data_IF_873878571598
#
_entry.id   IF_873878571598
#
_cell.length_a   1.000
_cell.length_b   1.000
_cell.length_c   1.000
_cell.angle_alpha   90.00
_cell.angle_beta   90.00
_cell.angle_gamma   90.00
#
_symmetry.space_group_name_H-M   'P 1'
#
loop_
_entity.id
_entity.type
_entity.pdbx_description
1 polymer ?
#
# COMPACT_ATOMS: atom_id res chain seq x y z
N UNK A 1 29.77 39.79 -1.62
CA UNK A 1 28.28 39.22 -0.68
C UNK A 1 28.93 38.25 -0.02
N UNK A 2 29.08 38.85 1.27
CA UNK A 2 29.76 37.58 2.12
C UNK A 2 28.85 36.98 3.00
N UNK A 3 28.57 35.78 2.69
CA UNK A 3 27.75 34.94 3.32
C UNK A 3 27.87 34.45 4.60
N UNK A 4 27.90 34.71 5.99
CA UNK A 4 27.94 33.81 7.16
C UNK A 4 27.47 32.59 6.83
N UNK A 5 28.16 31.54 6.89
CA UNK A 5 28.15 30.20 6.87
C UNK A 5 27.13 29.50 7.75
N UNK A 6 27.14 30.38 9.16
CA UNK A 6 26.37 29.49 10.14
C UNK A 6 24.54 30.41 10.06
N UNK A 7 24.47 31.59 9.64
CA UNK A 7 23.26 32.01 9.25
C UNK A 7 22.44 31.04 7.84
N UNK A 8 23.32 31.28 6.51
CA UNK A 8 23.35 30.26 5.87
C UNK A 8 22.58 29.07 6.17
N UNK A 9 23.41 28.63 6.82
CA UNK A 9 23.12 26.56 7.06
C UNK A 9 21.84 26.48 8.52
N UNK A 10 21.85 27.38 9.52
CA UNK A 10 19.96 28.04 9.71
C UNK A 10 18.64 27.86 9.10
N UNK A 11 19.28 28.87 8.05
CA UNK A 11 18.13 29.21 6.96
C UNK A 11 18.05 28.02 6.16
N UNK A 12 18.67 27.20 5.46
CA UNK A 12 18.61 25.81 4.97
C UNK A 12 17.87 24.61 5.83
N UNK A 13 18.50 24.46 7.10
CA UNK A 13 18.04 23.74 8.23
C UNK A 13 16.55 23.62 8.30
N UNK A 14 15.75 25.24 8.00
CA UNK A 14 14.93 25.64 8.51
C UNK A 14 13.60 25.52 7.45
N UNK A 15 14.34 25.30 6.11
CA UNK A 15 13.66 25.21 4.99
C UNK A 15 13.56 23.49 5.12
N UNK A 16 14.55 22.93 5.04
CA UNK A 16 14.57 21.43 5.42
C UNK A 16 13.28 21.36 5.74
N UNK A 17 13.34 21.25 7.04
CA UNK A 17 12.24 20.43 7.91
C UNK A 17 10.84 21.19 7.49
N UNK A 18 10.70 22.48 6.97
CA UNK A 18 9.50 23.01 6.75
C UNK A 18 8.99 22.29 5.45
N UNK A 19 9.59 21.78 4.78
CA UNK A 19 9.46 20.67 3.22
C UNK A 19 9.77 19.28 3.73
N UNK A 20 10.41 18.64 4.45
CA UNK A 20 10.22 17.63 5.14
C UNK A 20 9.17 16.84 6.29
N UNK A 21 9.21 17.50 7.01
CA UNK A 21 8.18 17.24 8.20
C UNK A 21 6.66 17.07 7.24
N UNK A 22 5.69 17.95 6.28
CA UNK A 22 4.36 17.05 5.20
C UNK A 22 5.30 15.61 4.79
N UNK A 23 6.13 15.16 4.47
CA UNK A 23 6.30 14.44 3.76
C UNK A 23 6.70 13.21 4.71
N UNK A 24 7.13 13.36 5.63
CA UNK A 24 7.06 12.03 7.12
C UNK A 24 5.86 11.72 7.30
N UNK A 25 4.88 13.03 8.13
CA UNK A 25 3.54 13.03 7.67
C UNK A 25 2.63 12.10 6.90
N UNK A 26 3.19 12.12 5.78
CA UNK A 26 1.90 11.53 4.48
C UNK A 26 3.17 10.31 4.31
N UNK A 27 4.37 10.19 4.77
CA UNK A 27 4.62 8.89 4.54
C UNK A 27 4.03 7.77 5.93
N UNK A 28 3.96 8.42 6.98
CA UNK A 28 3.48 7.66 7.97
C UNK A 28 1.83 6.99 7.86
N UNK A 29 1.27 8.29 7.42
CA UNK A 29 -0.18 7.90 6.92
C UNK A 29 -0.29 6.78 6.05
N UNK A 30 0.32 6.46 4.92
CA UNK A 30 0.69 5.33 3.86
C UNK A 30 1.30 4.52 4.41
N UNK A 31 2.09 4.28 5.14
CA UNK A 31 2.47 3.18 6.07
C UNK A 31 1.76 2.46 6.98
N UNK A 32 0.90 3.31 7.62
CA UNK A 32 0.15 2.73 8.75
C UNK A 32 -1.23 1.80 8.32
N UNK A 33 -1.57 1.73 6.44
CA UNK A 33 -2.45 0.89 5.57
C UNK A 33 -1.02 0.33 4.56
N UNK A 34 -0.60 -0.23 4.62
CA UNK A 34 0.08 -1.22 3.23
C UNK A 34 -0.61 -1.69 2.68
N UNK A 35 -0.56 -1.63 1.27
CA UNK A 35 -0.97 -2.50 0.44
C UNK A 35 -0.38 -4.15 0.90
N UNK A 36 -0.76 -5.03 0.99
CA UNK A 36 -0.59 -6.64 1.73
C UNK A 36 -1.00 -7.55 0.55
N UNK A 37 -0.04 -7.83 -0.61
CA UNK A 37 -0.18 -8.94 -1.08
C UNK A 37 0.70 -10.37 -0.62
N UNK A 38 -0.42 -11.37 -0.77
CA UNK A 38 -0.29 -12.56 -0.10
C UNK A 38 -0.15 -13.82 -1.60
N UNK A 39 0.30 -13.85 -2.21
CA UNK A 39 0.79 -14.30 -3.31
C UNK A 39 -0.70 -14.83 -4.45
N UNK A 40 -0.63 -16.15 -4.80
CA UNK A 40 -1.44 -16.64 -5.11
C UNK A 40 -2.32 -17.24 -4.20
N UNK A 41 -3.72 -17.19 -4.32
CA UNK A 41 -4.75 -17.71 -3.15
C UNK A 41 -4.23 -19.77 -3.26
N UNK A 42 -4.51 -19.82 -1.86
CA UNK A 42 -4.53 -21.08 -1.60
C UNK A 42 -6.11 -21.65 -0.84
N UNK A 43 -5.90 -23.25 -1.14
CA UNK A 43 -7.17 -23.30 -0.54
C UNK A 43 -7.28 -23.46 0.95
N UNK A 44 -7.74 -23.77 1.70
CA UNK A 44 -7.72 -23.70 3.03
C UNK A 44 -7.01 -22.66 4.29
N UNK A 45 -6.46 -21.96 3.33
CA UNK A 45 -5.35 -20.83 3.96
C UNK A 45 -6.81 -19.73 4.35
N UNK A 46 -6.27 -19.04 5.67
CA UNK A 46 -7.10 -17.97 6.33
C UNK A 46 -6.58 -16.72 6.20
N UNK A 47 -7.43 -15.90 5.37
CA UNK A 47 -6.55 -14.06 4.95
C UNK A 47 -7.42 -13.52 5.42
N UNK A 48 -6.37 -12.48 5.84
CA UNK A 48 -7.19 -11.35 6.70
C UNK A 48 -7.80 -10.01 6.00
N UNK A 49 -8.18 -9.28 6.41
CA UNK A 49 -8.94 -7.91 5.66
C UNK A 49 -7.83 -7.23 5.33
N UNK A 50 -8.00 -6.93 4.24
CA UNK A 50 -7.22 -5.34 3.46
C UNK A 50 -5.84 -6.52 2.75
N UNK A 51 -6.08 -7.69 2.68
CA UNK A 51 -4.83 -9.08 2.03
C UNK A 51 -5.66 -8.48 0.32
N UNK A 52 -4.30 -9.20 -0.42
CA UNK A 52 -4.68 -8.86 -1.36
C UNK A 52 -3.95 -10.26 -2.03
N UNK A 53 -4.65 -10.67 -3.37
CA UNK A 53 -4.22 -12.54 -3.69
C UNK A 53 -4.73 -12.55 -4.96
N UNK A 54 -3.68 -13.07 -6.04
CA UNK A 54 -3.95 -13.46 -7.34
C UNK A 54 -5.03 -15.30 -7.26
N UNK A 55 -6.09 -14.68 -7.59
CA UNK A 55 -6.70 -15.90 -7.86
C UNK A 55 -7.24 -15.87 -9.75
N UNK A 56 -7.06 -17.21 -10.41
CA UNK A 56 -7.35 -17.29 -11.43
C UNK A 56 -7.30 -16.13 -12.90
N UNK A 57 -5.81 -15.39 -12.49
CA UNK A 57 -5.28 -14.72 -13.33
C UNK A 57 -5.79 -12.94 -12.77
N UNK A 58 -6.57 -12.67 -11.83
CA UNK A 58 -7.41 -11.67 -11.84
C UNK A 58 -6.39 -11.31 -9.94
N UNK A 59 -6.37 -10.01 -9.61
CA UNK A 59 -5.97 -9.56 -8.15
C UNK A 59 -7.60 -9.72 -7.34
N UNK A 60 -7.73 -10.22 -6.29
CA UNK A 60 -8.37 -9.91 -5.42
C UNK A 60 -8.67 -9.36 -4.39
N UNK A 61 -9.05 -8.10 -3.24
CA UNK A 61 -9.24 -7.58 -2.52
C UNK A 61 -9.76 -8.74 -1.07
N UNK A 62 -9.29 -9.25 -0.27
CA UNK A 62 -10.23 -9.69 1.50
C UNK A 62 -11.04 -8.32 1.95
N UNK A 63 -11.87 -8.46 1.87
CA UNK A 63 -12.72 -7.27 2.89
C UNK A 63 -13.44 -7.70 4.12
N UNK A 64 -13.24 -8.86 4.92
CA UNK A 64 -13.13 -9.46 5.78
C UNK A 64 -12.50 -10.94 6.38
N UNK A 65 -11.95 -11.51 7.21
CA UNK A 65 -11.01 -12.84 7.69
C UNK A 65 -11.92 -13.76 7.11
N UNK A 66 -11.50 -15.01 5.86
CA UNK A 66 -12.23 -15.32 5.29
C UNK A 66 -10.87 -16.86 4.99
N UNK A 67 -10.97 -18.03 5.22
CA UNK A 67 -11.01 -19.02 4.30
C UNK A 67 -11.88 -19.27 2.92
N UNK A 68 -12.25 -18.25 2.40
CA UNK A 68 -13.13 -18.79 1.20
C UNK A 68 -13.11 -18.45 -0.03
N UNK A 69 -12.82 -18.90 -1.08
CA UNK A 69 -12.22 -18.94 -2.49
C UNK A 69 -12.35 -17.55 -2.95
N UNK A 70 -11.86 -16.89 -3.62
CA UNK A 70 -12.08 -15.31 -4.40
C UNK A 70 -13.38 -15.74 -5.23
N UNK A 71 -13.98 -15.17 -5.29
CA UNK A 71 -15.25 -15.13 -6.34
C UNK A 71 -16.59 -15.93 -5.70
N UNK A 72 -16.32 -16.28 -4.38
CA UNK A 72 -17.23 -17.39 -3.56
C UNK A 72 -18.53 -16.57 -2.50
N UNK A 73 -18.59 -15.43 -3.44
CA UNK A 73 -19.18 -14.60 -1.76
C UNK A 73 -18.71 -13.15 -2.07
N UNK A 74 -18.97 -12.30 -0.69
CA UNK A 74 -18.66 -10.74 -0.63
C UNK A 74 -17.57 -10.86 -0.04
N UNK A 75 -17.00 -11.96 0.50
CA UNK A 75 -15.94 -11.73 1.25
C UNK A 75 -14.78 -11.28 0.44
N UNK A 76 -14.86 -11.64 -1.01
CA UNK A 76 -13.59 -10.87 -1.94
C UNK A 76 -13.96 -9.74 -3.35
N UNK A 77 -13.57 -8.83 -3.16
CA UNK A 77 -13.95 -8.06 -4.24
C UNK A 77 -12.73 -7.98 -5.34
N UNK A 78 -13.30 -7.94 -6.62
CA UNK A 78 -12.03 -7.89 -7.75
C UNK A 78 -11.43 -6.84 -7.93
N UNK A 79 -10.41 -6.43 -7.39
CA UNK A 79 -9.77 -5.26 -7.58
C UNK A 79 -8.95 -4.96 -9.21
N UNK A 80 -8.26 -6.32 -9.57
CA UNK A 80 -7.64 -5.90 -11.65
C UNK A 80 -8.33 -7.29 -11.91
N UNK A 81 -8.98 -7.15 -12.69
CA UNK A 81 -9.48 -8.27 -13.71
C UNK A 81 -8.24 -8.48 -14.56
N UNK A 82 -8.42 -9.73 -14.54
CA UNK A 82 -7.69 -10.24 -15.81
C UNK A 82 -7.84 -9.92 -17.09
N UNK A 83 -6.69 -9.84 -17.98
CA UNK A 83 -6.39 -9.30 -19.60
C UNK A 83 -7.38 -10.33 -19.89
N UNK A 84 -8.25 -9.56 -21.34
CA UNK A 84 -9.04 -11.03 -22.40
C UNK A 84 -8.16 -11.57 -22.43
N UNK A 85 -6.90 -11.73 -23.06
CA UNK A 85 -6.15 -12.83 -23.47
C UNK A 85 -5.28 -13.85 -22.32
N UNK A 86 -5.67 -13.37 -21.36
CA UNK A 86 -5.00 -14.56 -20.36
C UNK A 86 -6.04 -15.84 -19.95
N UNK A 87 -4.90 -16.56 -21.17
CA UNK A 87 -4.81 -17.85 -21.27
C UNK A 87 -4.07 -18.68 -20.02
#
# INVERSE_FOLDING_TARGET
MNIDPEVFGAAMGDLIREVVEPLEKRLATLEANPVQYDGPHESGKVYGKGMFVTHEGSLWHCNYRTASRPGDGQAWTLAVKRGKDAR
#
